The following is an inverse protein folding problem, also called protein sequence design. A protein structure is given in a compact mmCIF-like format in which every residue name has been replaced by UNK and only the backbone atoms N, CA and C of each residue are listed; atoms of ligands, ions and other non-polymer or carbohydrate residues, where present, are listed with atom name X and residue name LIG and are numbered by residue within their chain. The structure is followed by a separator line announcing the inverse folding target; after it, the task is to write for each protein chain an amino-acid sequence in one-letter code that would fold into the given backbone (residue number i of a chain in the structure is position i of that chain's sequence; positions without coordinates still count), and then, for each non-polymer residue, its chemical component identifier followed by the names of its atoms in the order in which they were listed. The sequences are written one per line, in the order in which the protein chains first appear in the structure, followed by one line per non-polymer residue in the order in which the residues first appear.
data_IF_501133816169
#
_entry.id   IF_501133816169
#
_cell.length_a   1.000
_cell.length_b   1.000
_cell.length_c   1.000
_cell.angle_alpha   90.00
_cell.angle_beta   90.00
_cell.angle_gamma   90.00
#
_symmetry.space_group_name_H-M   'P 1'
#
loop_
_entity.id
_entity.type
_entity.pdbx_description
1 polymer ?
#
# COMPACT_ATOMS: atom_id res chain seq x y z
N UNK A 1 -7.21 1.31 -6.22
CA UNK A 1 -7.44 2.07 -4.65
C UNK A 1 -8.84 2.33 -5.29
N UNK A 2 -9.88 1.58 -4.95
CA UNK A 2 -11.44 1.95 -4.93
C UNK A 2 -12.26 0.84 -4.70
N UNK A 3 -11.98 0.47 -3.36
CA UNK A 3 -13.40 -0.31 -2.83
C UNK A 3 -12.59 -0.29 -1.57
N UNK A 4 -12.96 0.89 -0.53
CA UNK A 4 -13.13 1.54 0.17
C UNK A 4 -14.32 2.78 0.01
N UNK A 5 -16.33 1.30 -0.55
CA UNK A 5 -16.98 2.49 -1.09
C UNK A 5 -17.55 2.82 0.06
N UNK A 6 -17.45 4.23 0.54
CA UNK A 6 -18.29 5.35 0.27
C UNK A 6 -18.90 4.90 1.76
N UNK A 7 -18.69 4.85 3.05
CA UNK A 7 -18.86 5.63 4.48
C UNK A 7 -19.82 6.86 3.90
N UNK A 8 -20.79 7.26 4.56
CA UNK A 8 -21.14 8.17 4.41
C UNK A 8 -20.13 9.55 5.06
N UNK A 9 -19.27 9.83 4.07
CA UNK A 9 -18.04 10.56 4.88
C UNK A 9 -17.91 11.63 5.98
N UNK A 10 -19.77 12.14 5.93
CA UNK A 10 -19.94 12.63 7.24
C UNK A 10 -19.95 12.31 8.57
N UNK A 11 -20.23 11.32 8.51
CA UNK A 11 -20.58 10.61 10.32
C UNK A 11 -18.84 9.67 10.96
N UNK A 12 -18.45 8.87 9.53
CA UNK A 12 -17.14 8.41 9.85
C UNK A 12 -15.65 9.62 10.37
N UNK A 13 -16.15 10.76 9.69
CA UNK A 13 -14.81 11.73 10.44
C UNK A 13 -15.61 12.50 12.04
N UNK A 14 -16.85 12.48 12.23
CA UNK A 14 -17.12 12.59 13.91
C UNK A 14 -16.10 12.19 14.74
N UNK A 15 -15.68 13.13 15.46
CA UNK A 15 -15.06 12.62 16.99
C UNK A 15 -15.10 11.70 17.56
N UNK A 16 -16.61 11.51 17.63
CA UNK A 16 -17.50 10.96 18.94
C UNK A 16 -17.22 9.69 18.21
N UNK A 17 -17.61 9.24 17.43
CA UNK A 17 -17.40 8.09 16.47
C UNK A 17 -16.25 7.27 16.67
N UNK A 18 -15.54 8.36 16.11
CA UNK A 18 -13.71 7.83 16.18
C UNK A 18 -13.43 7.51 16.90
N UNK A 19 -13.55 8.06 18.33
CA UNK A 19 -13.26 7.16 19.83
C UNK A 19 -14.07 6.11 19.98
N UNK A 20 -15.31 6.09 19.97
CA UNK A 20 -16.03 4.93 19.70
C UNK A 20 -15.14 3.92 19.21
N UNK A 21 -15.43 4.08 17.93
CA UNK A 21 -14.23 2.96 17.14
C UNK A 21 -13.21 2.34 17.62
N UNK A 22 -12.55 3.66 18.14
CA UNK A 22 -11.04 3.12 18.65
C UNK A 22 -11.32 2.61 20.15
N UNK A 23 -11.87 2.45 20.71
CA UNK A 23 -12.63 1.97 21.91
C UNK A 23 -12.55 0.27 21.97
N UNK A 24 -13.05 0.22 20.96
CA UNK A 24 -13.89 -1.33 20.61
C UNK A 24 -12.97 -1.86 20.61
N UNK A 25 -11.97 -1.41 19.01
CA UNK A 25 -11.01 -2.10 18.16
C UNK A 25 -9.92 -2.49 19.68
N UNK A 26 -9.70 -1.66 20.30
CA UNK A 26 -8.71 -1.67 21.55
C UNK A 26 -8.99 -2.43 22.50
N UNK A 27 -10.53 -2.58 22.85
CA UNK A 27 -11.18 -3.78 23.39
C UNK A 27 -10.99 -5.30 22.46
N UNK A 28 -11.29 -5.53 21.51
CA UNK A 28 -11.24 -6.55 20.88
C UNK A 28 -9.78 -6.81 21.22
N UNK A 29 -8.86 -6.38 20.89
CA UNK A 29 -7.65 -6.71 20.64
C UNK A 29 -7.32 -7.22 22.26
N UNK A 30 -7.45 -6.33 23.49
CA UNK A 30 -7.04 -7.30 24.86
C UNK A 30 -8.01 -8.68 25.36
N UNK A 31 -9.23 -8.46 24.44
CA UNK A 31 -9.70 -9.70 24.54
C UNK A 31 -8.87 -11.14 24.21
N UNK A 32 -8.51 -10.75 22.62
CA UNK A 32 -7.96 -12.08 21.79
C UNK A 32 -6.30 -12.19 22.31
N UNK A 33 -5.40 -11.09 22.79
CA UNK A 33 -4.48 -11.08 23.58
C UNK A 33 -4.91 -11.78 25.22
N UNK A 34 -5.98 -12.46 25.35
CA UNK A 34 -5.82 -12.96 26.39
C UNK A 34 -6.29 -14.74 25.86
N UNK A 35 -6.89 -14.61 24.66
CA UNK A 35 -6.94 -15.97 24.54
C UNK A 35 -5.97 -16.80 24.99
N UNK A 36 -5.61 -17.70 24.86
CA UNK A 36 -4.61 -18.79 24.82
C UNK A 36 -4.73 -19.78 23.59
N UNK A 37 -3.47 -19.83 23.20
CA UNK A 37 -3.17 -20.28 21.57
C UNK A 37 -3.18 -21.70 21.36
N UNK A 38 -3.91 -22.11 21.64
CA UNK A 38 -4.83 -23.45 21.59
C UNK A 38 -6.30 -23.38 21.42
N UNK A 39 -6.56 -21.94 21.62
CA UNK A 39 -8.30 -22.07 21.66
C UNK A 39 -8.95 -22.14 20.43
N UNK A 40 -9.77 -23.17 20.78
CA UNK A 40 -10.64 -23.71 19.40
C UNK A 40 -11.46 -22.31 19.22
N UNK A 41 -11.13 -20.88 19.13
CA UNK A 41 -11.97 -19.73 18.42
C UNK A 41 -10.81 -19.78 17.68
N UNK A 42 -9.84 -19.71 17.79
CA UNK A 42 -8.61 -19.40 16.98
C UNK A 42 -8.01 -20.44 15.56
N UNK A 43 -8.44 -19.62 14.86
CA UNK A 43 -8.38 -20.52 13.46
C UNK A 43 -7.45 -19.44 12.32
N UNK A 44 -7.54 -20.42 11.13
CA UNK A 44 -6.90 -19.23 9.43
C UNK A 44 -8.13 -17.74 9.27
N UNK A 45 -9.25 -18.93 9.15
CA UNK A 45 -10.95 -17.76 9.07
C UNK A 45 -10.12 -16.13 10.33
N UNK A 46 -10.39 -16.99 12.03
CA UNK A 46 -10.24 -15.61 12.53
C UNK A 46 -9.47 -14.81 12.39
N UNK A 47 -8.40 -15.13 12.06
CA UNK A 47 -7.24 -14.33 11.98
C UNK A 47 -7.22 -13.24 10.96
N UNK A 48 -7.77 -14.35 10.09
CA UNK A 48 -7.81 -13.11 8.69
C UNK A 48 -8.77 -12.38 8.69
N UNK A 49 -10.05 -12.84 9.35
CA UNK A 49 -11.26 -11.72 9.67
C UNK A 49 -10.34 -10.25 10.72
N UNK A 50 -9.86 -10.95 11.57
CA UNK A 50 -9.58 -9.96 12.61
C UNK A 50 -8.37 -8.88 11.94
N UNK A 51 -7.35 -9.47 11.07
CA UNK A 51 -6.41 -8.86 10.39
C UNK A 51 -6.83 -7.84 9.43
N UNK A 52 -7.84 -8.54 8.55
CA UNK A 52 -8.66 -7.66 7.64
C UNK A 52 -9.16 -6.49 8.02
N UNK A 53 -9.85 -6.65 9.18
CA UNK A 53 -10.90 -5.53 9.89
C UNK A 53 -10.02 -4.56 10.00
N UNK A 54 -8.93 -4.48 10.97
CA UNK A 54 -7.77 -3.79 11.19
C UNK A 54 -7.17 -2.84 10.42
N UNK A 55 -6.79 -3.74 8.96
CA UNK A 55 -6.16 -3.49 7.68
C UNK A 55 -7.16 -2.39 7.45
N UNK A 56 -8.40 -2.87 7.03
CA UNK A 56 -9.34 -1.70 6.19
C UNK A 56 -9.79 -0.51 6.88
N UNK A 57 -9.54 -0.62 8.46
CA UNK A 57 -10.01 0.61 9.26
C UNK A 57 -8.86 0.97 9.16
N UNK A 58 -8.00 0.97 8.68
CA UNK A 58 -6.31 1.54 9.05
C UNK A 58 -5.97 1.57 10.72
N UNK A 59 -6.60 0.55 11.50
CA UNK A 59 -6.07 0.80 12.51
C UNK A 59 -4.82 0.16 12.91
N UNK A 60 -3.62 0.45 13.59
CA UNK A 60 -2.79 -0.31 13.61
C UNK A 60 -2.44 -0.69 15.46
N UNK A 61 -1.91 -1.91 15.34
CA UNK A 61 -1.69 -2.84 16.69
C UNK A 61 -1.15 -3.73 16.88
N UNK A 62 -0.03 -3.47 16.98
CA UNK A 62 1.38 -4.32 17.06
C UNK A 62 1.64 -5.10 18.21
N UNK A 63 0.60 -5.19 19.50
CA UNK A 63 0.88 -6.77 19.98
C UNK A 63 -0.04 -7.71 19.54
N UNK A 64 -0.88 -7.26 19.13
CA UNK A 64 -1.89 -7.96 18.61
C UNK A 64 -1.32 -8.90 17.02
N UNK A 65 -1.05 -7.65 16.40
CA UNK A 65 -0.21 -8.39 14.83
C UNK A 65 0.87 -9.34 15.44
N UNK A 66 1.54 -9.15 16.33
CA UNK A 66 2.62 -10.14 16.78
C UNK A 66 2.07 -10.93 17.29
N UNK A 67 0.89 -11.29 17.79
CA UNK A 67 0.41 -12.63 18.37
C UNK A 67 -0.39 -13.27 17.46
N UNK A 68 -0.58 -12.31 16.44
CA UNK A 68 -1.21 -13.37 15.03
C UNK A 68 -0.27 -14.33 14.48
N UNK A 69 0.98 -13.30 14.02
CA UNK A 69 1.93 -13.32 13.33
C UNK A 69 2.86 -15.01 14.39
N UNK A 70 2.69 -14.79 15.26
CA UNK A 70 3.21 -16.08 16.21
C UNK A 70 2.46 -17.24 16.11
N UNK A 71 0.92 -16.98 16.20
CA UNK A 71 -0.11 -18.03 15.84
C UNK A 71 0.37 -18.62 14.45
N UNK A 72 0.22 -18.00 13.55
CA UNK A 72 0.14 -18.51 12.16
C UNK A 72 1.80 -19.11 12.00
N UNK A 73 2.63 -18.53 12.60
CA UNK A 73 4.09 -19.44 12.34
C UNK A 73 3.79 -20.69 13.08
N UNK A 74 3.54 -20.95 14.15
CA UNK A 74 3.25 -22.28 14.65
C UNK A 74 2.05 -23.20 13.89
N UNK A 75 0.98 -22.74 13.57
CA UNK A 75 0.17 -23.06 12.57
C UNK A 75 0.14 -23.23 11.14
N UNK A 76 1.26 -23.11 10.49
CA UNK A 76 1.38 -22.58 9.12
C UNK A 76 0.41 -23.49 8.18
N UNK A 77 0.84 -25.02 8.39
CA UNK A 77 -0.29 -25.85 7.91
C UNK A 77 -2.03 -26.15 7.81
N UNK A 78 -1.95 -25.43 8.69
CA UNK A 78 -3.73 -25.24 8.61
C UNK A 78 -4.15 -23.83 7.77
N UNK A 79 -3.19 -23.04 7.68
CA UNK A 79 -3.24 -21.93 6.67
C UNK A 79 -3.59 -22.13 4.71
N UNK A 80 -4.67 -22.36 4.84
CA UNK A 80 -4.87 -22.12 2.92
C UNK A 80 -3.79 -20.77 2.63
N UNK A 81 -3.72 -20.98 1.00
CA UNK A 81 -3.33 -19.43 0.19
C UNK A 81 -3.69 -18.25 0.60
N UNK A 82 -5.34 -18.77 0.57
CA UNK A 82 -6.43 -16.85 0.37
C UNK A 82 -6.16 -16.60 1.79
N UNK A 83 -6.03 -17.51 3.16
CA UNK A 83 -5.47 -17.07 4.53
C UNK A 83 -4.23 -16.52 4.66
N UNK A 84 -3.05 -16.69 4.25
CA UNK A 84 -1.87 -16.68 4.48
C UNK A 84 -1.56 -15.18 2.81
N UNK A 85 -2.15 -14.83 1.83
CA UNK A 85 -2.27 -13.75 1.19
C UNK A 85 -2.76 -12.48 1.76
N UNK A 86 -4.36 -13.20 2.38
CA UNK A 86 -4.98 -11.76 3.05
C UNK A 86 -4.01 -11.48 4.48
N UNK A 87 -3.63 -12.24 5.22
CA UNK A 87 -2.78 -12.05 6.48
C UNK A 87 -1.90 -11.19 6.31
N UNK A 88 -0.87 -11.65 5.08
CA UNK A 88 0.39 -11.11 4.48
C UNK A 88 -0.12 -9.43 3.85
N UNK A 89 -1.34 -9.56 3.22
CA UNK A 89 -1.43 -8.09 2.79
C UNK A 89 -1.93 -7.04 4.13
N UNK A 90 -2.95 -7.44 4.92
CA UNK A 90 -3.09 -6.66 6.01
C UNK A 90 -1.93 -6.27 7.14
N UNK A 91 -0.95 -7.05 6.84
CA UNK A 91 0.37 -7.00 7.17
C UNK A 91 0.74 -5.69 6.70
N UNK A 92 0.91 -5.72 5.27
CA UNK A 92 1.13 -5.24 3.97
C UNK A 92 0.57 -3.18 4.35
N UNK A 93 -0.37 -3.81 4.43
CA UNK A 93 -1.73 -2.42 4.74
C UNK A 93 -1.07 -1.75 5.96
N UNK A 94 -0.78 -2.15 6.83
CA UNK A 94 -0.60 -1.26 8.17
C UNK A 94 0.95 -1.47 7.90
N UNK A 95 1.77 -1.52 7.72
CA UNK A 95 3.31 -1.52 7.41
C UNK A 95 3.08 -2.30 8.35
N UNK A 96 3.15 -3.13 8.79
CA UNK A 96 3.72 -3.86 9.76
C UNK A 96 3.89 -5.42 9.31
N UNK A 97 5.64 -5.30 10.28
CA UNK A 97 6.44 -6.50 9.47
C UNK A 97 6.58 -8.05 10.44
N UNK A 98 5.68 -9.03 10.17
CA UNK A 98 5.84 -9.75 10.87
C UNK A 98 7.36 -10.45 10.98
N UNK A 99 7.79 -11.31 11.94
CA UNK A 99 8.99 -12.06 12.12
C UNK A 99 9.56 -12.32 11.24
N UNK A 100 10.79 -12.14 10.80
CA UNK A 100 11.32 -12.86 9.14
C UNK A 100 11.30 -14.22 8.91
N UNK A 101 11.36 -14.99 9.66
CA UNK A 101 11.25 -16.14 10.23
C UNK A 101 9.76 -16.76 9.63
N UNK A 102 8.51 -16.19 10.64
CA UNK A 102 7.36 -16.62 10.03
C UNK A 102 7.30 -15.89 8.74
N UNK A 103 7.42 -14.85 8.50
CA UNK A 103 7.23 -14.07 6.75
C UNK A 103 7.78 -15.07 5.87
N UNK A 104 8.81 -15.66 5.99
CA UNK A 104 9.71 -16.15 4.59
C UNK A 104 9.18 -17.48 4.85
N UNK A 105 8.89 -18.69 5.59
CA UNK A 105 7.75 -19.56 5.52
C UNK A 105 6.95 -19.35 5.51
N UNK A 106 5.69 -18.27 5.72
CA UNK A 106 4.48 -18.53 5.02
C UNK A 106 4.82 -17.90 3.51
N UNK A 107 5.15 -17.39 3.00
CA UNK A 107 6.02 -16.75 1.63
C UNK A 107 5.95 -18.05 1.09
N UNK A 108 6.75 -19.09 1.71
CA UNK A 108 7.24 -20.30 1.22
C UNK A 108 6.63 -21.33 0.84
N UNK A 109 5.14 -21.57 1.70
CA UNK A 109 4.25 -22.55 2.20
C UNK A 109 3.08 -21.74 0.93
N UNK A 110 3.00 -20.78 0.81
CA UNK A 110 2.07 -19.92 -0.60
C UNK A 110 2.51 -20.64 -1.53
N UNK A 111 3.73 -20.80 -1.83
CA UNK A 111 4.18 -20.64 -2.93
C UNK A 111 4.21 -22.09 -3.69
N UNK A 112 4.89 -22.97 -2.74
CA UNK A 112 4.69 -24.57 -2.42
C UNK A 112 3.48 -24.59 -2.96
N UNK A 113 2.30 -24.59 -2.17
CA UNK A 113 1.12 -24.94 -2.81
C UNK A 113 0.51 -24.24 -3.93
N UNK A 114 0.74 -23.48 -4.37
CA UNK A 114 0.72 -22.71 -5.66
C UNK A 114 1.15 -23.42 -6.69
N UNK A 115 2.19 -23.70 -6.65
CA UNK A 115 2.91 -24.93 -7.61
C UNK A 115 2.52 -26.15 -7.86
N UNK A 116 2.10 -27.03 -6.60
CA UNK A 116 1.89 -28.43 -6.36
C UNK A 116 0.16 -28.44 -6.58
N UNK A 117 -0.55 -27.13 -7.07
CA UNK A 117 -1.73 -26.92 -7.17
C UNK A 117 -2.88 -27.37 -6.17
N UNK A 118 -2.24 -27.65 -4.67
CA UNK A 118 -3.19 -28.05 -3.59
C UNK A 118 -4.54 -27.10 -3.01
N UNK A 119 -4.29 -25.91 -3.92
CA UNK A 119 -5.55 -25.47 -3.80
C UNK A 119 -5.71 -24.36 -5.44
N UNK A 120 -7.15 -24.49 -5.67
CA UNK A 120 -7.55 -23.35 -6.90
C UNK A 120 -6.95 -21.97 -6.74
N UNK A 121 -6.16 -21.52 -7.51
CA UNK A 121 -5.73 -20.23 -7.00
C UNK A 121 -6.75 -19.14 -7.32
N UNK A 122 -6.94 -18.16 -6.36
CA UNK A 122 -8.06 -16.73 -7.16
C UNK A 122 -6.89 -15.69 -7.11
N UNK A 123 -7.61 -15.06 -8.28
CA UNK A 123 -6.93 -13.67 -8.37
C UNK A 123 -6.95 -12.66 -7.46
N UNK A 124 -7.87 -12.72 -6.45
CA UNK A 124 -7.67 -12.19 -5.27
C UNK A 124 -6.67 -12.40 -4.47
N UNK A 125 -6.19 -13.85 -3.93
CA UNK A 125 -5.08 -14.35 -3.54
C UNK A 125 -3.68 -13.72 -4.02
N UNK A 126 -3.63 -14.16 -5.72
CA UNK A 126 -2.29 -13.85 -6.32
C UNK A 126 -2.18 -12.62 -5.82
N UNK A 127 -3.26 -11.52 -6.50
CA UNK A 127 -2.75 -10.39 -6.79
C UNK A 127 -2.50 -9.86 -5.15
N UNK A 128 -3.25 -10.17 -3.58
CA UNK A 128 -2.92 -9.94 -2.34
C UNK A 128 -1.61 -10.28 -1.74
N UNK A 129 -0.90 -11.36 -2.38
CA UNK A 129 -0.03 -12.14 -1.95
C UNK A 129 1.14 -11.22 -2.52
N UNK A 130 0.80 -11.24 -4.00
CA UNK A 130 2.36 -10.56 -4.50
C UNK A 130 2.58 -8.94 -4.28
N UNK A 131 1.01 -7.95 -3.99
CA UNK A 131 1.16 -7.02 -3.22
C UNK A 131 2.22 -6.60 -1.83
N UNK A 132 1.85 -7.48 -1.18
CA UNK A 132 1.69 -7.84 0.56
C UNK A 132 3.54 -8.17 0.37
N UNK A 133 4.18 -8.74 -0.26
CA UNK A 133 5.35 -9.11 -0.44
C UNK A 133 6.60 -8.37 -0.76
N UNK A 134 5.78 -7.31 -1.99
CA UNK A 134 6.13 -6.13 -2.81
C UNK A 134 6.75 -5.39 -1.77
N UNK A 135 5.48 -4.70 -1.08
CA UNK A 135 4.92 -3.91 -0.22
C UNK A 135 6.05 -3.87 0.92
N UNK A 136 5.76 -5.16 1.70
CA UNK A 136 7.19 -5.49 2.62
C UNK A 136 8.89 -5.46 2.31
N UNK A 137 9.11 -5.98 0.92
CA UNK A 137 10.35 -5.56 0.88
C UNK A 137 10.81 -7.47 0.57
N UNK A 138 9.85 -8.06 0.18
CA UNK A 138 10.37 -9.21 -0.12
C UNK A 138 10.40 -10.15 -1.07
N UNK A 139 10.19 -9.49 -2.41
CA UNK A 139 9.77 -9.71 -3.91
C UNK A 139 10.68 -9.77 -4.02
N UNK A 140 10.56 -11.23 -5.06
CA UNK A 140 12.08 -11.56 -5.72
C UNK A 140 11.42 -12.28 -7.39
N UNK A 141 12.27 -12.02 -8.09
CA UNK A 141 11.92 -12.11 -9.44
C UNK A 141 11.00 -13.23 -9.75
N UNK A 142 11.80 -14.75 -9.25
CA UNK A 142 11.03 -15.93 -8.95
C UNK A 142 9.51 -15.98 -8.43
N UNK A 143 9.44 -15.25 -7.70
CA UNK A 143 8.44 -15.21 -7.04
C UNK A 143 6.91 -14.46 -7.60
N UNK A 144 7.65 -13.44 -8.77
CA UNK A 144 6.88 -12.92 -9.53
C UNK A 144 6.43 -13.68 -10.51
N UNK A 145 7.53 -14.35 -11.13
CA UNK A 145 7.07 -15.39 -12.01
C UNK A 145 6.35 -16.84 -11.86
N UNK A 146 6.43 -17.08 -10.96
CA UNK A 146 6.02 -18.07 -10.07
C UNK A 146 3.89 -17.78 -10.45
N UNK A 147 3.39 -16.50 -9.44
CA UNK A 147 2.36 -16.39 -9.83
C UNK A 147 1.47 -15.66 -11.45
N UNK A 148 2.58 -15.82 -11.71
CA UNK A 148 2.52 -14.86 -13.42
C UNK A 148 2.36 -16.36 -13.90
N UNK A 149 2.78 -17.50 -14.09
CA UNK A 149 2.54 -18.37 -14.34
C UNK A 149 1.43 -19.47 -13.89
N UNK A 150 0.96 -19.02 -13.19
CA UNK A 150 -0.29 -19.64 -12.61
C UNK A 150 -1.71 -18.75 -13.25
N UNK A 151 -1.68 -17.53 -13.17
CA UNK A 151 -2.46 -16.92 -14.05
C UNK A 151 -2.43 -17.25 -15.83
N UNK A 152 -1.46 -16.80 -16.39
CA UNK A 152 -1.24 -17.10 -17.22
C UNK A 152 -2.21 -18.88 -17.76
N UNK A 153 -1.63 -19.74 -16.96
CA UNK A 153 -2.13 -21.42 -17.36
C UNK A 153 -3.99 -21.11 -17.16
N UNK A 154 -4.53 -19.73 -16.41
CA UNK A 154 -5.71 -19.40 -16.73
C UNK A 154 -6.23 -18.52 -17.39
N UNK A 155 -6.40 -18.56 -18.77
CA UNK A 155 -6.77 -17.01 -19.27
C UNK A 155 -7.79 -16.45 -18.88
N UNK A 156 -9.22 -17.15 -18.54
CA UNK A 156 -10.65 -16.12 -17.95
C UNK A 156 -10.05 -15.45 -16.88
N UNK A 157 -9.00 -16.09 -15.77
CA UNK A 157 -8.35 -15.34 -14.43
C UNK A 157 -7.77 -13.64 -15.40
N UNK A 158 -7.02 -13.74 -16.11
CA UNK A 158 -6.44 -12.44 -16.94
C UNK A 158 -7.77 -11.98 -17.53
N UNK A 159 -8.60 -12.69 -18.16
CA UNK A 159 -9.53 -11.83 -18.77
C UNK A 159 -10.65 -10.67 -17.73
N UNK A 160 -10.62 -11.33 -16.71
CA UNK A 160 -11.06 -10.90 -15.22
C UNK A 160 -10.73 -9.90 -14.32
N UNK A 161 -9.51 -9.42 -15.07
CA UNK A 161 -8.50 -8.99 -13.61
C UNK A 161 -8.85 -7.56 -13.94
N UNK A 162 -8.82 -7.04 -12.37
CA UNK A 162 -9.81 -5.48 -12.27
C UNK A 162 -8.71 -4.73 -12.32
N UNK A 163 -9.15 -3.57 -12.54
CA UNK A 163 -7.77 -2.19 -12.08
C UNK A 163 -7.13 -2.35 -10.54
N UNK A 164 -7.77 -3.32 -9.81
CA UNK A 164 -7.10 -2.99 -8.46
C UNK A 164 -5.97 -4.36 -8.71
N UNK A 165 -6.41 -5.11 -9.32
CA UNK A 165 -5.25 -6.30 -9.48
C UNK A 165 -3.89 -5.94 -10.47
N UNK A 166 -4.70 -5.12 -11.82
CA UNK A 166 -3.60 -5.04 -12.26
C UNK A 166 -2.83 -3.57 -11.58
N UNK A 167 -3.10 -3.31 -11.01
CA UNK A 167 -2.57 -1.85 -10.27
C UNK A 167 -1.44 -2.82 -9.23
N UNK A 168 -2.04 -3.91 -8.39
CA UNK A 168 -0.92 -4.89 -7.52
C UNK A 168 -0.31 -5.45 -8.28
N UNK A 169 -0.28 -6.21 -9.47
CA UNK A 169 0.76 -6.57 -9.87
C UNK A 169 1.70 -5.57 -10.85
N UNK A 170 1.43 -4.31 -11.78
CA UNK A 170 2.59 -4.00 -11.61
C UNK A 170 3.07 -3.03 -11.10
N UNK A 171 2.32 -2.47 -9.58
CA UNK A 171 3.68 -2.53 -8.53
C UNK A 171 4.48 -3.04 -7.99
N UNK A 172 3.97 -4.22 -7.81
CA UNK A 172 4.97 -5.32 -7.30
C UNK A 172 6.34 -5.64 -8.57
N UNK A 173 6.25 -5.42 -9.79
CA UNK A 173 6.49 -5.93 -10.93
C UNK A 173 7.72 -4.78 -10.91
N UNK A 174 7.73 -3.21 -10.58
CA UNK A 174 8.38 -2.00 -10.65
C UNK A 174 9.08 -2.29 -9.45
N UNK A 175 8.41 -2.43 -8.58
CA UNK A 175 9.33 -2.64 -7.03
C UNK A 175 10.32 -3.88 -7.21
N UNK A 176 10.17 -4.70 -8.02
CA UNK A 176 11.01 -6.20 -8.46
C UNK A 176 12.02 -5.24 -8.98
N UNK A 177 11.17 -4.69 -10.46
CA UNK A 177 12.98 -3.64 -11.03
C UNK A 177 13.59 -2.74 -10.65
N UNK A 178 13.08 -2.12 -9.23
CA UNK A 178 13.81 -1.22 -8.79
C UNK A 178 14.75 -2.26 -7.90
N UNK A 179 14.81 -3.35 -7.24
CA UNK A 179 14.94 -3.91 -6.19
C UNK A 179 16.35 -4.68 -7.25
N UNK A 180 16.01 -5.22 -8.15
CA UNK A 180 17.22 -5.59 -8.66
C UNK A 180 17.33 -4.88 -10.30
N UNK A 181 17.60 -4.09 -9.90
CA UNK A 181 18.70 -2.78 -10.51
C UNK A 181 19.76 -3.34 -11.39
N UNK A 182 19.77 -4.56 -12.36
CA UNK A 182 20.63 -4.91 -13.00
C UNK A 182 20.02 -6.63 -13.38
N UNK A 183 19.24 -7.28 -12.77
CA UNK A 183 18.17 -8.11 -13.82
C UNK A 183 17.63 -7.94 -14.90
N UNK A 184 17.70 -8.98 -15.54
CA UNK A 184 16.34 -9.14 -16.56
C UNK A 184 14.71 -9.38 -15.97
N UNK A 185 14.28 -8.46 -15.34
CA UNK A 185 12.81 -8.18 -14.59
C UNK A 185 11.89 -7.91 -15.73
N UNK A 186 12.33 -7.42 -16.98
CA UNK A 186 10.79 -7.40 -18.15
C UNK A 186 10.14 -8.17 -18.62
N UNK A 187 10.35 -9.50 -18.44
CA UNK A 187 9.95 -10.62 -18.74
C UNK A 187 9.15 -11.54 -18.14
N UNK A 188 9.33 -11.15 -16.13
CA UNK A 188 8.95 -12.20 -15.35
C UNK A 188 7.09 -11.94 -15.63
N UNK A 189 6.61 -11.17 -16.15
CA UNK A 189 5.15 -11.47 -16.12
C UNK A 189 4.50 -11.73 -18.09
N UNK A 190 3.92 -12.78 -17.91
CA UNK A 190 3.73 -12.90 -19.37
C UNK A 190 2.77 -11.88 -20.04
N UNK A 191 3.49 -12.06 -21.13
CA UNK A 191 2.72 -11.03 -22.50
C UNK A 191 1.35 -10.54 -22.43
N UNK A 192 0.36 -11.69 -21.89
CA UNK A 192 -0.91 -10.99 -21.64
C UNK A 192 -0.95 -10.36 -20.77
N UNK A 193 -0.37 -10.71 -19.77
CA UNK A 193 -0.54 -9.57 -18.49
C UNK A 193 -0.24 -8.06 -18.93
N UNK A 194 1.34 -8.42 -19.31
CA UNK A 194 1.42 -7.03 -19.53
C UNK A 194 1.36 -6.03 -20.73
N UNK A 195 0.78 -6.53 -21.38
CA UNK A 195 -0.36 -5.75 -22.01
C UNK A 195 -1.97 -5.41 -21.62
N UNK A 196 -2.04 -6.35 -20.80
CA UNK A 196 -3.77 -5.44 -19.95
C UNK A 196 -2.90 -4.62 -18.86
N UNK A 197 -1.78 -4.77 -18.24
CA UNK A 197 -1.36 -3.38 -17.85
C UNK A 197 -0.93 -2.52 -18.74
N UNK A 198 -0.46 -2.46 -19.31
CA UNK A 198 -0.32 -1.54 -20.32
C UNK A 198 -1.54 -0.45 -20.82
N UNK A 199 -2.67 -1.26 -21.08
CA UNK A 199 -3.57 -0.93 -21.94
C UNK A 199 -4.40 0.04 -20.42
N UNK A 200 -4.10 -0.58 -19.39
CA UNK A 200 -4.58 0.05 -18.55
C UNK A 200 -4.50 1.75 -18.15
N UNK A 201 -3.02 1.56 -18.12
CA UNK A 201 -2.10 2.38 -17.66
C UNK A 201 -1.92 3.50 -19.04
N UNK A 202 -2.37 3.10 -19.99
CA UNK A 202 -3.06 4.12 -21.17
C UNK A 202 -4.19 4.83 -20.58
N UNK A 203 -4.97 3.77 -20.26
CA UNK A 203 -6.79 4.54 -19.93
C UNK A 203 -5.92 5.14 -18.83
N UNK A 204 -5.51 5.72 -17.96
CA UNK A 204 -5.28 5.92 -16.68
C UNK A 204 -4.73 7.30 -16.73
N UNK A 205 -3.65 7.38 -17.89
CA UNK A 205 -3.07 8.46 -18.31
C UNK A 205 -3.89 9.38 -18.83
N UNK A 206 -4.94 9.40 -20.06
CA UNK A 206 -5.79 10.09 -20.14
C UNK A 206 -7.00 10.53 -19.79
N UNK A 207 -6.77 9.72 -18.15
CA UNK A 207 -8.27 10.42 -17.23
C UNK A 207 -7.76 11.90 -16.34
N UNK A 208 -8.44 12.46 -16.97
CA UNK A 208 -8.40 13.74 -16.01
C UNK A 208 -9.19 13.45 -14.21
N UNK A 209 -8.21 13.73 -13.76
CA UNK A 209 -8.40 13.88 -12.71
C UNK A 209 -8.82 15.35 -12.07
N UNK A 210 -10.09 15.39 -10.71
CA UNK A 210 -10.08 16.17 -9.95
C UNK A 210 -9.51 16.20 -8.72
N UNK A 211 -8.73 17.73 -8.38
CA UNK A 211 -7.79 18.08 -7.14
C UNK A 211 -9.07 18.23 -6.37
N UNK A 212 -8.49 17.36 -5.05
CA UNK A 212 -9.52 17.49 -3.98
C UNK A 212 -9.27 18.98 -3.07
N UNK A 213 -9.94 19.89 -2.28
CA UNK A 213 -9.79 20.68 -1.77
C UNK A 213 -8.32 20.80 -1.23
N UNK A 214 -8.03 19.46 -0.33
CA UNK A 214 -6.92 19.98 0.29
C UNK A 214 -5.61 19.71 -0.67
N UNK A 215 -5.53 19.39 -1.88
CA UNK A 215 -4.34 19.23 -2.25
C UNK A 215 -4.39 20.73 -3.62
N UNK A 216 -5.85 21.28 -3.51
CA UNK A 216 -5.34 22.96 -3.94
C UNK A 216 -5.30 23.88 -2.54
N UNK A 217 -5.49 23.69 -1.89
CA UNK A 217 -4.70 24.43 -0.62
C UNK A 217 -2.88 24.16 -0.27
N UNK A 218 -2.84 23.01 -0.77
CA UNK A 218 -1.39 22.99 -0.44
C UNK A 218 -0.66 23.57 -1.65
N UNK A 219 -1.23 23.04 -2.77
CA UNK A 219 -0.88 23.95 -4.27
C UNK A 219 -1.00 25.32 -4.21
N UNK A 220 -1.58 26.13 -3.61
CA UNK A 220 -2.01 27.50 -3.24
C UNK A 220 -0.72 28.55 -2.32
N UNK A 221 -0.54 27.77 -1.47
CA UNK A 221 0.45 27.46 -0.21
C UNK A 221 1.97 27.43 -1.15
N UNK A 222 2.15 26.85 -1.50
CA UNK A 222 3.46 26.50 -2.43
C UNK A 222 3.94 27.40 -3.25
N UNK A 223 2.67 27.92 -4.07
CA UNK A 223 2.88 28.70 -5.02
C UNK A 223 2.83 30.69 -4.69
N UNK A 224 2.21 30.53 -3.50
CA UNK A 224 2.50 31.96 -2.61
C UNK A 224 3.85 31.87 -2.09
N UNK A 225 4.88 30.74 -1.53
CA UNK A 225 6.25 30.66 -1.37
C UNK A 225 7.08 31.16 -2.61
N UNK A 226 6.49 31.67 -3.72
CA UNK A 226 7.33 31.68 -4.80
C UNK A 226 7.43 30.18 -5.85
N UNK A 227 6.45 29.19 -5.96
CA UNK A 227 7.28 28.19 -6.20
C UNK A 227 6.19 28.39 -7.86
N UNK A 228 6.49 29.05 -8.50
CA UNK A 228 5.28 29.22 -9.70
C UNK A 228 4.70 28.22 -10.51
N UNK A 229 5.71 27.56 -10.68
CA UNK A 229 5.67 25.53 -11.67
C UNK A 229 5.28 24.95 -10.78
N UNK A 230 4.40 25.22 -9.71
CA UNK A 230 3.72 23.93 -9.24
C UNK A 230 2.67 23.10 -9.96
N UNK A 231 2.49 22.24 -10.50
CA UNK A 231 1.51 21.50 -11.58
C UNK A 231 0.77 20.83 -10.44
N UNK A 232 -0.19 20.95 -10.46
CA UNK A 232 -1.40 19.89 -9.89
C UNK A 232 -2.09 18.71 -10.87
N UNK A 233 -2.22 17.16 -10.16
CA UNK A 233 -2.42 16.21 -10.81
C UNK A 233 -1.83 16.05 -11.69
N UNK A 234 -0.42 15.99 -11.56
CA UNK A 234 0.63 15.40 -13.14
C UNK A 234 0.96 14.06 -13.07
N UNK A 235 0.52 13.42 -14.27
CA UNK A 235 0.43 12.55 -14.62
C UNK A 235 2.60 11.87 -14.72
N UNK A 236 2.97 10.87 -13.97
CA UNK A 236 3.82 10.03 -14.59
C UNK A 236 4.16 9.70 -15.63
N UNK A 237 5.56 9.74 -16.41
CA UNK A 237 5.90 9.06 -17.60
C UNK A 237 5.10 7.94 -18.18
N UNK A 238 5.33 6.78 -17.29
CA UNK A 238 4.44 5.39 -17.46
C UNK A 238 2.79 5.61 -16.93
N UNK A 239 2.38 6.67 -16.86
CA UNK A 239 0.90 6.56 -16.36
C UNK A 239 0.67 5.84 -14.99
N UNK A 240 1.40 5.41 -14.66
CA UNK A 240 1.21 4.26 -13.26
C UNK A 240 0.95 5.43 -12.09
N UNK A 241 1.54 6.72 -11.79
CA UNK A 241 0.81 7.88 -10.94
C UNK A 241 0.27 8.94 -11.25
N UNK A 242 -0.47 9.19 -10.40
CA UNK A 242 -1.00 10.73 -10.32
C UNK A 242 -0.24 11.80 -9.19
N UNK A 243 0.71 12.49 -9.71
CA UNK A 243 1.56 13.08 -8.47
C UNK A 243 0.38 14.61 -8.20
N UNK A 244 0.18 14.50 -6.92
CA UNK A 244 -0.79 15.85 -6.05
C UNK A 244 -0.17 17.13 -6.86
N UNK A 245 1.10 17.25 -6.55
CA UNK A 245 1.62 18.83 -7.03
C UNK A 245 3.18 18.62 -7.26
N UNK A 246 3.33 18.26 -8.50
CA UNK A 246 5.04 18.26 -9.22
C UNK A 246 4.94 19.75 -9.28
N UNK A 247 6.55 19.87 -9.28
CA UNK A 247 7.43 20.79 -9.20
C UNK A 247 8.95 20.59 -10.03
N UNK A 248 9.33 21.02 -11.07
CA UNK A 248 9.95 20.54 -11.90
C UNK A 248 10.93 21.98 -12.33
N UNK A 249 12.47 21.68 -12.27
CA UNK A 249 13.25 22.40 -12.83
C UNK A 249 14.67 21.73 -13.48
N UNK A 250 15.01 22.44 -14.05
CA UNK A 250 16.60 22.36 -14.90
C UNK A 250 17.29 21.53 -14.21
N UNK A 251 16.89 20.12 -13.99
CA UNK A 251 18.17 19.23 -13.34
C UNK A 251 17.47 18.66 -11.47
N UNK A 252 15.78 18.87 -11.21
CA UNK A 252 15.48 18.57 -10.23
C UNK A 252 13.75 18.31 -10.29
N UNK A 253 13.18 17.08 -10.01
CA UNK A 253 11.89 17.05 -9.93
C UNK A 253 11.57 16.61 -8.29
N UNK A 254 10.52 17.75 -7.99
CA UNK A 254 9.80 17.34 -6.97
C UNK A 254 8.46 17.50 -6.59
N UNK A 255 7.87 16.16 -5.87
CA UNK A 255 6.30 15.50 -5.90
C UNK A 255 6.44 16.01 -4.11
N UNK A 256 5.21 17.03 -4.37
CA UNK A 256 4.80 17.33 -3.22
C UNK A 256 2.96 16.06 -3.15
N UNK A 257 3.05 15.74 -2.01
CA UNK A 257 2.08 14.57 -1.78
C UNK A 257 0.53 15.49 -1.05
N UNK A 258 -0.42 15.73 -0.78
CA UNK A 258 -1.04 15.73 0.16
C UNK A 258 -2.15 15.31 0.51
N UNK A 259 -0.92 14.54 1.43
CA UNK A 259 -1.27 12.86 1.93
C UNK A 259 -2.90 13.48 2.67
N UNK A 260 -4.24 12.95 2.44
CA UNK A 260 -5.19 12.70 3.06
C UNK A 260 -5.24 11.53 4.77
N UNK A 261 -6.33 11.72 4.91
CA UNK A 261 -6.68 10.71 6.35
C UNK A 261 -6.48 8.97 5.78
N UNK A 262 -6.67 9.08 4.62
CA UNK A 262 -6.54 7.47 4.03
C UNK A 262 -5.24 6.83 3.65
N UNK A 263 -4.33 7.96 3.99
CA UNK A 263 -2.97 7.36 3.46
C UNK A 263 -2.22 6.71 4.84
N UNK A 264 -3.02 7.57 6.07
CA UNK A 264 -2.16 6.92 7.10
C UNK A 264 -2.87 6.47 8.44
N UNK A 265 -2.73 5.83 9.45
CA UNK A 265 -3.20 4.84 10.55
C UNK A 265 -3.68 5.84 10.64
N UNK A 266 -5.45 5.12 11.15
CA UNK A 266 -6.25 6.00 11.69
C UNK A 266 -6.35 6.04 13.45
N UNK A 267 -5.32 5.57 13.95
CA UNK A 267 -4.88 5.77 15.25
C UNK A 267 -3.22 6.40 15.07
N UNK A 268 -3.11 7.28 16.32
CA UNK A 268 -1.81 7.75 16.57
C UNK A 268 -0.70 6.60 16.41
N UNK A 269 0.57 6.39 16.06
CA UNK A 269 1.34 8.17 16.06
C UNK A 269 0.81 8.47 14.47
N UNK A 270 -0.07 7.92 13.94
CA UNK A 270 -0.38 8.06 12.20
C UNK A 270 0.68 7.83 11.23
N UNK A 271 1.01 6.74 11.23
CA UNK A 271 1.94 5.70 10.67
C UNK A 271 1.46 5.59 8.76
N UNK A 272 1.97 6.17 8.11
CA UNK A 272 1.68 6.04 6.57
C UNK A 272 1.72 4.52 6.09
N UNK A 273 0.31 4.28 5.50
CA UNK A 273 0.34 2.80 4.96
C UNK A 273 0.96 2.38 3.84
N UNK A 274 0.80 1.13 3.96
CA UNK A 274 1.94 0.76 2.48
C UNK A 274 1.78 0.95 1.15
N UNK A 275 -0.17 1.53 0.64
CA UNK A 275 0.12 1.98 -0.17
C UNK A 275 0.63 3.26 -0.69
N UNK A 276 0.91 3.92 0.81
CA UNK A 276 1.37 5.35 0.70
C UNK A 276 2.71 5.31 0.68
N UNK A 277 3.81 3.99 1.24
CA UNK A 277 4.91 3.98 1.27
C UNK A 277 5.84 3.33 -0.16
N UNK A 278 4.91 2.60 -0.55
CA UNK A 278 4.74 1.84 -2.00
C UNK A 278 5.21 2.81 -3.42
N UNK A 279 3.69 4.32 -3.16
CA UNK A 279 3.58 4.86 -3.72
C UNK A 279 4.94 5.74 -3.66
N UNK A 280 5.21 6.43 -2.75
CA UNK A 280 6.39 7.39 -2.70
C UNK A 280 7.51 6.30 -2.79
N UNK A 281 8.06 4.76 -2.68
CA UNK A 281 9.50 4.46 -3.02
C UNK A 281 9.66 4.42 -4.49
N UNK A 282 8.11 4.10 -5.66
CA UNK A 282 8.29 4.51 -6.81
C UNK A 282 8.19 5.66 -7.71
N UNK A 283 7.77 6.37 -7.07
CA UNK A 283 8.31 7.61 -7.16
C UNK A 283 9.54 8.12 -7.14
N UNK A 284 10.01 8.00 -6.20
CA UNK A 284 11.39 8.20 -6.24
C UNK A 284 12.69 7.29 -6.34
N UNK A 285 12.01 6.02 -7.38
CA UNK A 285 12.91 5.24 -8.39
C UNK A 285 13.06 5.86 -9.69
N UNK A 286 11.59 6.96 -9.46
CA UNK A 286 11.70 7.34 -10.71
C UNK A 286 12.11 9.18 -11.16
N UNK A 287 12.80 9.45 -9.99
CA UNK A 287 13.84 10.58 -9.62
C UNK A 287 13.04 11.37 -9.14
N UNK A 288 12.25 11.74 -8.41
CA UNK A 288 11.35 12.10 -8.05
C UNK A 288 11.78 12.39 -6.42
N UNK A 289 12.03 13.67 -5.98
CA UNK A 289 12.08 14.05 -3.88
C UNK A 289 10.73 14.11 -3.86
N UNK A 290 10.23 12.90 -3.22
CA UNK A 290 8.97 12.94 -2.31
C UNK A 290 8.19 13.62 -1.47
N UNK A 291 7.84 14.80 -1.17
CA UNK A 291 7.49 15.69 0.24
C UNK A 291 6.40 15.04 0.33
N UNK A 292 6.04 14.22 1.79
CA UNK A 292 4.80 13.88 2.14
C UNK A 292 4.46 15.32 2.66
N UNK A 293 2.91 15.70 2.59
CA UNK A 293 2.23 16.70 3.68
C UNK A 293 0.64 16.32 4.73
N UNK A 294 1.02 15.55 5.25
CA UNK A 294 -0.04 15.16 5.64
C UNK A 294 -1.44 16.38 6.31
N UNK A 295 -2.19 15.50 6.41
CA UNK A 295 -3.60 16.45 6.89
C UNK A 295 -3.34 16.83 8.56
N UNK A 296 -2.93 15.74 9.37
CA UNK A 296 -3.27 16.15 10.83
C UNK A 296 -1.79 17.15 10.92
N UNK A 297 -0.74 17.15 10.48
CA UNK A 297 0.01 18.29 10.44
C UNK A 297 -0.32 19.98 10.09
N UNK A 298 -1.38 19.46 9.29
CA UNK A 298 -1.48 20.96 7.95
C UNK A 298 -2.71 21.68 8.74
N UNK A 299 -3.81 20.81 8.98
CA UNK A 299 -5.35 21.50 9.73
C UNK A 299 -4.65 22.52 10.63
N UNK A 300 -4.45 23.15 11.34
CA UNK A 300 -3.66 23.78 12.94
C UNK A 300 -2.83 25.14 12.04
N UNK A 301 -2.53 25.06 10.75
CA UNK A 301 -1.18 25.61 10.14
C UNK A 301 -1.73 27.25 9.33
N UNK A 302 -0.89 28.08 9.94
CA UNK A 302 -1.69 29.74 9.47
C UNK A 302 -0.36 30.46 9.04
N UNK A 303 -0.80 31.34 8.05
CA UNK A 303 0.48 32.80 7.60
C UNK A 303 1.59 31.56 7.71
N UNK A 304 2.76 32.61 8.66
CA UNK A 304 4.42 32.46 8.69
C UNK A 304 4.39 31.05 9.53
N UNK A 305 3.77 30.43 10.05
CA UNK A 305 3.78 28.91 10.40
C UNK A 305 3.45 27.82 9.41
N UNK A 306 2.32 28.51 8.17
CA UNK A 306 2.49 27.50 7.64
C UNK A 306 3.52 27.47 6.26
N UNK A 307 4.36 28.91 5.86
CA UNK A 307 5.51 29.05 4.91
C UNK A 307 6.82 28.63 5.97
N UNK A 308 6.79 28.48 6.75
CA UNK A 308 7.99 27.77 7.55
C UNK A 308 7.69 26.33 7.40
N UNK A 309 6.96 25.70 8.06
CA UNK A 309 6.33 24.48 8.06
C UNK A 309 6.97 23.89 6.46
N UNK A 310 5.95 24.23 5.18
CA UNK A 310 6.50 23.96 4.00
C UNK A 310 7.99 23.96 3.61
N UNK A 311 8.61 24.91 4.01
CA UNK A 311 10.04 25.48 3.68
C UNK A 311 10.38 24.40 4.46
N UNK A 312 10.00 23.94 5.81
CA UNK A 312 10.94 22.45 6.47
C UNK A 312 10.95 21.47 5.84
N UNK A 313 9.44 21.09 5.15
CA UNK A 313 9.16 19.62 4.99
C UNK A 313 9.82 19.46 3.35
N UNK A 314 10.00 20.51 2.59
CA UNK A 314 10.44 20.54 1.38
C UNK A 314 12.44 20.47 1.66
N UNK A 315 12.62 20.74 2.46
CA UNK A 315 14.29 21.49 2.49
C UNK A 315 14.85 20.04 3.50
N UNK A 316 13.83 19.57 4.40
CA UNK A 316 14.46 17.97 4.66
C UNK A 316 14.54 17.24 3.43
N UNK A 317 13.79 17.24 2.67
CA UNK A 317 14.07 15.97 1.41
C UNK A 317 15.20 16.44 0.70
N UNK A 318 15.13 17.70 -0.02
CA UNK A 318 16.18 18.10 -0.52
C UNK A 318 17.52 17.97 0.35
N UNK A 319 17.80 18.02 1.25
CA UNK A 319 18.90 17.64 1.95
C UNK A 319 19.14 16.38 2.86
N UNK A 320 18.39 15.42 2.69
CA UNK A 320 18.78 14.01 3.17
C UNK A 320 19.51 13.46 2.47
N UNK A 321 20.62 13.03 2.49
CA UNK A 321 21.96 12.35 1.90
C UNK A 321 21.43 11.11 0.90
N UNK A 322 21.45 10.82 -0.04
CA UNK A 322 20.78 9.91 -0.73
C UNK A 322 19.72 9.30 -1.25
N UNK A 323 18.78 9.95 -2.39
CA UNK A 323 18.47 8.90 -3.14
C UNK A 323 19.40 8.86 -4.50
#
# INVERSE_FOLDING_TARGET
MALVHAEDTTRAQDPGFLDQRKQFLDATARHILSLRGDDATLNAQYVTNVSWAYASLRHRHDALFGTMARYVGKKLADFPNQALSSWLWACAVLNHRPAHDVMQRAMKQYLDRLMQDIEPPTVSSICNFVWAVATLGAIRPSYLAAVAHQLAAQPDMVAKLRHQDLSSLHQALRICQLVYAGEDCSDVLPTGIQARIGHWLAVHADKVAKPSKFQMQVARAVKNMGIMNANVEFKTQDGGFSIDIAVTTDGAKLAIEADGPTHFTSNAPHEPLGHTITRNALLSAQGWQVVSIPFFEWDHKVGVELDVYLRDKIRSVLLAPGL
#
